data_IF_578936176239
#
_entry.id   IF_578936176239
#
_cell.length_a   1.000
_cell.length_b   1.000
_cell.length_c   1.000
_cell.angle_alpha   90.00
_cell.angle_beta   90.00
_cell.angle_gamma   90.00
#
_symmetry.space_group_name_H-M   'P 1'
#
loop_
_entity.id
_entity.type
_entity.pdbx_description
1 polymer ?
#
# COMPACT_ATOMS: atom_id res chain seq x y z
N UNK A 1 11.27 16.38 28.41
CA UNK A 1 10.59 15.16 27.78
C UNK A 1 10.95 13.80 28.11
N UNK A 2 10.24 13.14 28.63
CA UNK A 2 10.17 12.11 29.19
C UNK A 2 10.28 11.08 27.79
N UNK A 3 11.06 9.57 28.26
CA UNK A 3 11.13 8.58 27.35
C UNK A 3 9.77 8.21 26.43
N UNK A 4 8.69 7.81 27.53
CA UNK A 4 7.11 7.65 27.44
C UNK A 4 6.95 8.50 26.24
N UNK A 5 6.69 9.91 26.40
CA UNK A 5 6.40 10.63 25.97
C UNK A 5 6.65 10.68 24.44
N UNK A 6 8.15 10.73 24.36
CA UNK A 6 8.45 10.56 22.59
C UNK A 6 8.26 9.49 21.77
N UNK A 7 7.89 8.02 22.87
CA UNK A 7 7.66 6.82 22.11
C UNK A 7 6.25 6.76 21.46
N UNK A 8 5.15 7.43 22.61
CA UNK A 8 3.75 7.52 22.50
C UNK A 8 3.76 8.77 21.42
N UNK A 9 4.54 9.81 21.11
CA UNK A 9 4.07 10.57 19.48
C UNK A 9 4.34 9.70 18.23
N UNK A 10 5.64 8.55 18.41
CA UNK A 10 5.67 8.45 17.55
C UNK A 10 5.07 6.61 17.03
N UNK A 11 4.58 6.10 18.10
CA UNK A 11 3.18 5.28 17.80
C UNK A 11 2.06 6.32 17.64
N UNK A 12 1.86 7.06 17.88
CA UNK A 12 0.81 8.14 17.39
C UNK A 12 0.73 8.44 15.60
N UNK A 13 1.92 8.91 15.42
CA UNK A 13 2.28 9.22 14.21
C UNK A 13 2.65 7.66 13.50
N UNK A 14 2.95 6.96 13.61
CA UNK A 14 2.83 5.15 13.25
C UNK A 14 1.35 4.61 12.45
N UNK A 15 0.93 5.12 14.10
CA UNK A 15 -0.68 5.13 13.42
C UNK A 15 -1.75 5.66 12.61
N UNK A 16 -1.59 6.53 12.72
CA UNK A 16 -1.78 7.90 11.37
C UNK A 16 -1.15 7.49 10.05
N UNK A 17 -0.35 7.22 9.74
CA UNK A 17 0.65 6.86 8.59
C UNK A 17 -0.48 5.77 8.07
N UNK A 18 -0.85 4.81 8.90
CA UNK A 18 -1.48 3.34 8.47
C UNK A 18 -2.64 3.78 7.31
N UNK A 19 -3.08 4.99 7.78
CA UNK A 19 -4.51 5.38 6.88
C UNK A 19 -4.41 5.99 5.46
N UNK A 20 -3.01 6.88 4.91
CA UNK A 20 -2.85 7.16 3.99
C UNK A 20 -2.10 5.74 3.17
N UNK A 21 -1.40 5.19 3.41
CA UNK A 21 -0.50 4.12 3.02
C UNK A 21 -1.60 3.09 2.63
N UNK A 22 -2.79 2.49 3.80
CA UNK A 22 -3.89 1.46 3.50
C UNK A 22 -4.52 2.70 2.14
N UNK A 23 -4.88 3.66 2.10
CA UNK A 23 -5.81 4.83 1.02
C UNK A 23 -4.76 4.35 -0.12
N UNK A 24 -3.84 4.57 -0.16
CA UNK A 24 -2.44 4.37 -1.14
C UNK A 24 -2.54 2.58 -1.90
N UNK A 25 -2.77 1.87 -1.13
CA UNK A 25 -2.90 0.13 -1.52
C UNK A 25 -4.15 -0.05 -2.51
N UNK A 26 -5.40 0.44 -1.68
CA UNK A 26 -6.52 0.56 -2.36
C UNK A 26 -6.91 1.22 -3.96
N UNK A 27 -6.57 2.65 -3.68
CA UNK A 27 -6.48 3.58 -5.06
C UNK A 27 -5.34 3.16 -5.95
N UNK A 28 -4.48 3.03 -5.78
CA UNK A 28 -3.17 2.56 -7.10
C UNK A 28 -2.61 1.21 -6.78
N UNK A 29 -2.91 0.41 -6.16
CA UNK A 29 -2.31 -0.99 -5.79
C UNK A 29 -3.22 -1.93 -7.06
N UNK A 30 -4.50 -1.87 -7.50
CA UNK A 30 -5.39 -2.07 -8.35
C UNK A 30 -5.63 -1.58 -9.85
N UNK A 31 -5.57 -0.24 -9.42
CA UNK A 31 -5.41 0.59 -10.90
C UNK A 31 -3.96 0.18 -11.79
N UNK A 32 -3.14 -0.25 -11.60
CA UNK A 32 -1.96 -0.69 -12.16
C UNK A 32 -1.94 -2.14 -13.18
N UNK A 33 -3.03 -2.85 -12.65
CA UNK A 33 -3.00 -4.20 -12.47
C UNK A 33 -3.86 -5.04 -13.55
N UNK A 34 -5.12 -4.10 -13.17
CA UNK A 34 -6.38 -4.33 -13.87
C UNK A 34 -7.05 -3.91 -15.58
N UNK A 35 -6.71 -4.35 -16.13
CA UNK A 35 -7.10 -4.08 -17.74
C UNK A 35 -8.57 -4.35 -17.72
N UNK A 36 -9.69 -3.69 -17.39
CA UNK A 36 -10.78 -3.83 -17.96
C UNK A 36 -11.13 -4.32 -19.57
N UNK A 37 -12.15 -5.51 -19.24
CA UNK A 37 -12.11 -6.52 -21.00
C UNK A 37 -10.48 -6.78 -21.47
N UNK A 38 -9.57 -7.01 -20.89
CA UNK A 38 -8.42 -7.82 -21.41
C UNK A 38 -7.60 -8.68 -20.42
N UNK A 39 -7.95 -9.90 -20.31
CA UNK A 39 -7.32 -10.45 -19.39
C UNK A 39 -6.31 -11.03 -19.33
N UNK A 40 -5.56 -11.10 -20.43
CA UNK A 40 -4.15 -11.13 -20.99
C UNK A 40 -3.08 -10.11 -20.50
N UNK A 41 -3.62 -8.75 -21.14
CA UNK A 41 -3.30 -7.75 -20.40
C UNK A 41 -2.64 -7.72 -18.75
N UNK A 42 -3.93 -8.12 -18.06
CA UNK A 42 -3.85 -7.49 -16.55
C UNK A 42 -3.05 -8.74 -16.24
N UNK A 43 -3.04 -10.51 -16.74
CA UNK A 43 -1.95 -11.27 -16.15
C UNK A 43 -0.41 -10.90 -16.64
N UNK A 44 0.01 -10.09 -17.46
CA UNK A 44 0.85 -9.76 -17.91
C UNK A 44 1.37 -8.97 -16.66
N UNK A 45 0.62 -7.97 -16.40
CA UNK A 45 0.75 -6.56 -15.62
C UNK A 45 1.34 -7.27 -13.76
N UNK A 46 -0.02 -8.13 -13.75
CA UNK A 46 0.23 -9.03 -12.68
C UNK A 46 1.75 -9.81 -12.22
N UNK A 47 2.63 -10.76 -13.45
CA UNK A 47 3.94 -11.18 -13.57
C UNK A 47 4.63 -9.92 -13.54
N UNK A 48 4.66 -8.72 -14.39
CA UNK A 48 5.61 -7.89 -14.30
C UNK A 48 5.74 -7.03 -12.63
N UNK A 49 5.03 -7.23 -11.77
CA UNK A 49 4.81 -6.91 -10.40
C UNK A 49 4.93 -7.97 -9.21
N UNK A 50 5.84 -8.66 -9.82
CA UNK A 50 5.95 -9.97 -8.69
C UNK A 50 6.33 -9.32 -7.52
N UNK A 51 7.15 -7.78 -7.29
CA UNK A 51 7.23 -7.77 -5.48
C UNK A 51 6.18 -7.19 -4.81
N UNK A 52 5.37 -7.22 -5.43
CA UNK A 52 3.86 -6.98 -4.77
C UNK A 52 2.98 -8.23 -4.03
N UNK A 53 3.25 -9.42 -5.09
CA UNK A 53 2.54 -10.38 -4.53
C UNK A 53 3.20 -11.83 -4.04
N UNK A 54 4.61 -11.28 -3.91
CA UNK A 54 5.83 -13.03 -3.93
C UNK A 54 7.17 -12.24 -2.63
#
# INVERSE_FOLDING_TARGET
MSSINKNARVAGLLYLLLVPLGLFSILFGSAALIVPGDAAATAVNILASESVFR
#
